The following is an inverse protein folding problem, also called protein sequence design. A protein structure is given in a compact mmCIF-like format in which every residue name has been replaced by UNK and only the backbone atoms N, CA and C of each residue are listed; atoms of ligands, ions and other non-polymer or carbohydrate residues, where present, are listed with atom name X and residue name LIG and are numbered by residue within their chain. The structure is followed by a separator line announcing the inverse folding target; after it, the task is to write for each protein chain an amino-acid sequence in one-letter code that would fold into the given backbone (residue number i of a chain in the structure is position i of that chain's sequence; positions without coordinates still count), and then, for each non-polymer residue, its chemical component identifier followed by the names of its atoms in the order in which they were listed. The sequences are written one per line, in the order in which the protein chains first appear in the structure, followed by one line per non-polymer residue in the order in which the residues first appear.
data_IF_736498224899
#
_entry.id   IF_736498224899
#
_cell.length_a   1.000
_cell.length_b   1.000
_cell.length_c   1.000
_cell.angle_alpha   90.00
_cell.angle_beta   90.00
_cell.angle_gamma   90.00
#
_symmetry.space_group_name_H-M   'P 1'
#
loop_
_entity.id
_entity.type
_entity.pdbx_description
1 polymer ?
#
# COMPACT_ATOMS: atom_id res chain seq x y z
N UNK A 1 -10.95 -13.45 -0.33
CA UNK A 1 -9.68 -12.91 -0.36
C UNK A 1 -8.46 -13.08 0.68
N UNK A 2 -7.45 -13.75 0.74
CA UNK A 2 -6.49 -13.39 1.74
C UNK A 2 -6.07 -12.65 1.92
N UNK A 3 -5.60 -12.05 2.99
CA UNK A 3 -4.61 -11.00 3.08
C UNK A 3 -3.48 -10.99 2.14
N UNK A 4 -2.71 -11.88 1.93
CA UNK A 4 -1.51 -12.33 0.93
C UNK A 4 -2.19 -11.94 -0.52
N UNK A 5 -3.45 -12.55 -0.81
CA UNK A 5 -4.50 -12.55 -2.02
C UNK A 5 -4.94 -11.02 -2.09
N UNK A 6 -4.84 -10.11 -1.59
CA UNK A 6 -5.37 -8.76 -1.21
C UNK A 6 -3.80 -8.07 -1.85
N UNK A 7 -2.94 -7.77 -1.02
CA UNK A 7 -1.32 -7.67 -1.46
C UNK A 7 -1.13 -8.09 -2.89
N UNK A 8 -1.09 -9.00 -3.77
CA UNK A 8 -1.18 -9.32 -5.20
C UNK A 8 -2.10 -8.45 -5.95
N UNK A 9 -3.34 -7.87 -5.41
CA UNK A 9 -4.06 -7.33 -6.30
C UNK A 9 -3.94 -6.17 -6.67
N UNK A 10 -4.31 -5.59 -8.19
CA UNK A 10 -4.57 -4.28 -8.53
C UNK A 10 -5.01 -3.40 -7.41
N UNK A 11 -3.50 -2.50 -7.11
CA UNK A 11 -4.19 -1.17 -6.48
C UNK A 11 -4.57 -0.07 -7.15
N UNK A 12 -5.88 0.52 -6.65
CA UNK A 12 -6.26 2.02 -7.49
C UNK A 12 -4.92 2.62 -7.62
N UNK A 13 -5.19 3.77 -8.81
CA UNK A 13 -4.62 4.84 -9.21
C UNK A 13 -4.64 5.12 -8.61
N UNK A 14 -5.38 5.81 -7.36
CA UNK A 14 -5.17 7.05 -5.96
C UNK A 14 -4.80 6.44 -5.40
N UNK A 15 -4.40 5.28 -4.65
CA UNK A 15 -3.78 4.87 -3.54
C UNK A 15 -2.12 4.42 -3.99
N UNK A 16 -2.17 3.78 -5.32
CA UNK A 16 -0.62 4.26 -5.87
C UNK A 16 0.02 5.56 -6.11
N UNK A 17 -0.64 6.75 -6.21
CA UNK A 17 -0.16 7.82 -5.95
C UNK A 17 0.64 8.41 -4.30
N UNK A 18 -0.64 7.86 -3.72
CA UNK A 18 -0.36 7.98 -2.27
C UNK A 18 0.69 7.62 -1.67
N UNK A 19 0.92 5.81 -1.86
CA UNK A 19 2.17 5.38 -1.14
C UNK A 19 3.06 6.12 -1.82
N UNK A 20 3.40 6.46 -3.36
CA UNK A 20 4.52 7.00 -3.52
C UNK A 20 5.00 8.44 -2.68
N UNK A 21 4.58 9.01 -2.74
CA UNK A 21 4.02 10.14 -1.47
C UNK A 21 4.53 9.90 -0.24
N UNK A 22 4.13 8.58 0.44
CA UNK A 22 4.10 8.18 1.54
C UNK A 22 5.46 7.75 1.44
N UNK A 23 5.83 7.01 0.56
CA UNK A 23 7.58 6.45 0.38
C UNK A 23 8.42 7.87 0.04
N UNK A 24 8.14 8.90 -0.81
CA UNK A 24 8.94 10.27 -0.81
C UNK A 24 9.53 10.63 0.30
N UNK A 25 8.13 10.89 1.13
CA UNK A 25 8.17 10.80 2.61
C UNK A 25 9.23 10.53 3.49
N UNK A 26 8.76 9.11 3.58
CA UNK A 26 9.74 8.52 4.47
C UNK A 26 10.92 8.05 3.92
N UNK A 27 11.86 8.64 2.61
CA UNK A 27 13.15 8.43 2.23
C UNK A 27 14.04 9.91 2.92
N UNK A 28 13.15 11.09 2.90
CA UNK A 28 13.71 12.23 3.21
C UNK A 28 13.34 12.64 4.56
N UNK A 29 12.76 11.72 5.12
CA UNK A 29 12.93 11.87 6.67
C UNK A 29 13.64 10.47 7.76
N UNK A 30 14.18 9.10 6.65
CA UNK A 30 15.06 8.54 6.75
C UNK A 30 16.21 8.91 6.42
N UNK A 31 16.46 9.81 5.53
CA UNK A 31 17.70 10.54 5.54
C UNK A 31 18.22 11.60 6.39
N UNK A 32 16.79 12.42 7.07
CA UNK A 32 17.16 13.72 7.95
C UNK A 32 17.83 12.39 9.22
N UNK A 33 17.22 11.77 9.81
CA UNK A 33 17.88 10.96 10.91
C UNK A 33 18.81 9.81 10.76
N UNK A 34 19.04 9.92 9.47
CA UNK A 34 20.21 8.90 9.15
C UNK A 34 21.84 9.91 8.92
N UNK A 35 21.81 10.86 8.88
CA UNK A 35 22.52 12.13 8.75
C UNK A 35 22.07 12.66 10.73
N UNK A 36 23.10 12.32 11.41
CA UNK A 36 23.37 13.05 12.92
C UNK A 36 24.19 14.71 12.56
N UNK A 37 24.07 15.38 11.22
CA UNK A 37 24.37 16.24 11.54
C UNK A 37 23.56 17.17 12.52
N UNK A 38 24.25 18.52 13.21
CA UNK A 38 23.88 19.10 14.12
C UNK A 38 22.37 19.97 13.84
N UNK A 39 21.46 19.01 13.88
CA UNK A 39 20.39 19.53 13.07
C UNK A 39 19.29 19.40 14.62
N UNK A 40 19.04 21.12 14.68
CA UNK A 40 17.89 21.33 15.75
C UNK A 40 17.19 19.95 16.09
N UNK A 41 17.07 19.81 17.58
CA UNK A 41 15.73 18.72 17.52
C UNK A 41 14.70 18.89 17.50
N UNK A 42 13.88 20.02 17.00
CA UNK A 42 12.86 20.38 16.53
C UNK A 42 12.59 19.40 15.03
N UNK A 43 14.14 19.86 13.98
CA UNK A 43 13.48 18.71 12.59
C UNK A 43 13.82 17.37 12.69
N UNK A 44 14.51 16.99 13.62
CA UNK A 44 14.56 16.29 14.05
C UNK A 44 13.47 15.00 14.30
N UNK A 45 12.32 15.71 15.22
CA UNK A 45 11.43 14.88 15.64
C UNK A 45 9.70 15.39 14.92
N UNK A 46 10.16 16.60 13.48
CA UNK A 46 9.48 16.58 12.44
C UNK A 46 9.69 16.01 11.24
N UNK A 47 10.73 15.33 11.34
CA UNK A 47 11.17 13.88 10.36
C UNK A 47 10.57 12.58 11.14
N UNK A 48 10.81 12.95 12.47
CA UNK A 48 10.24 11.36 12.83
C UNK A 48 8.37 11.62 12.69
N UNK A 49 7.91 12.62 13.27
CA UNK A 49 6.46 12.69 12.62
C UNK A 49 6.25 12.12 10.94
N UNK A 50 7.03 12.65 10.39
CA UNK A 50 7.04 12.86 8.77
C UNK A 50 6.97 10.88 8.27
N UNK A 51 7.62 10.10 9.07
CA UNK A 51 8.14 8.83 8.85
C UNK A 51 7.27 8.17 8.90
N UNK A 52 6.58 8.09 10.54
CA UNK A 52 5.47 7.51 10.83
C UNK A 52 4.28 7.78 9.88
N UNK A 53 3.69 8.76 9.38
CA UNK A 53 2.92 9.40 8.48
C UNK A 53 3.09 8.63 7.32
N UNK A 54 4.08 8.60 6.52
CA UNK A 54 4.71 8.19 5.13
C UNK A 54 4.42 6.69 5.24
N UNK A 55 4.61 5.85 6.09
CA UNK A 55 5.08 4.39 6.61
C UNK A 55 3.40 4.01 6.78
N UNK A 56 2.68 4.71 7.78
CA UNK A 56 1.41 4.05 7.71
C UNK A 56 0.39 4.22 5.87
N UNK A 57 0.61 5.49 5.59
CA UNK A 57 0.49 5.26 4.24
C UNK A 57 0.39 4.98 3.48
N UNK A 58 1.85 4.46 3.32
CA UNK A 58 2.47 3.60 2.25
C UNK A 58 2.02 2.15 2.86
N UNK A 59 1.89 1.70 3.96
CA UNK A 59 1.13 0.18 4.22
C UNK A 59 0.02 0.13 4.17
N UNK A 60 -0.85 1.01 4.00
CA UNK A 60 -2.47 1.36 3.68
C UNK A 60 -3.05 0.89 2.58
N UNK A 61 -1.87 1.49 1.62
CA UNK A 61 -2.11 1.70 0.47
C UNK A 61 -1.72 0.59 -0.52
N UNK A 62 -1.05 -0.96 0.59
CA UNK A 62 -0.84 -2.01 -0.65
C UNK A 62 -1.91 -2.95 -0.03
N UNK A 63 -2.63 -2.49 1.21
CA UNK A 63 -3.66 -3.61 1.52
C UNK A 63 -5.17 -3.01 0.49
N UNK A 64 -4.97 -1.88 0.04
CA UNK A 64 -6.53 -1.64 -0.44
C UNK A 64 -6.73 -2.32 -2.13
N UNK A 65 -7.39 -2.56 -2.46
CA UNK A 65 -7.70 -3.06 -3.47
C UNK A 65 -9.24 -2.39 -4.21
N UNK A 66 -8.54 -2.66 -5.04
CA UNK A 66 -9.60 -1.64 -6.43
C UNK A 66 -10.69 -2.52 -6.58
N UNK A 67 -12.19 -1.77 -5.98
CA UNK A 67 -13.51 -2.39 -6.14
C UNK A 67 -13.99 -2.91 -7.35
N UNK A 68 -13.59 -2.22 -8.16
CA UNK A 68 -13.49 -3.05 -10.40
C UNK A 68 -13.03 -4.54 -10.32
N UNK A 69 -11.68 -4.60 -9.42
CA UNK A 69 -11.30 -5.76 -9.52
C UNK A 69 -11.77 -6.79 -8.57
N UNK A 70 -12.66 -6.22 -7.18
CA UNK A 70 -13.32 -6.94 -6.24
C UNK A 70 -14.04 -7.91 -7.16
N UNK A 71 -15.03 -7.04 -7.68
CA UNK A 71 -16.20 -7.53 -8.40
C UNK A 71 -16.36 -8.35 -8.94
N UNK A 72 -14.99 -8.13 -10.68
CA UNK A 72 -14.76 -9.01 -10.99
C UNK A 72 -14.49 -10.58 -10.99
N UNK A 73 -13.24 -10.55 -9.52
CA UNK A 73 -13.10 -11.74 -8.78
C UNK A 73 -14.35 -12.40 -8.22
N UNK A 74 -15.15 -11.90 -7.87
CA UNK A 74 -16.36 -12.17 -7.48
C UNK A 74 -16.97 -13.04 -8.57
N UNK A 75 -17.35 -12.08 -9.51
CA UNK A 75 -18.06 -12.73 -10.81
C UNK A 75 -17.62 -13.47 -11.58
N UNK A 76 -16.09 -14.08 -11.65
CA UNK A 76 -15.23 -14.93 -12.13
C UNK A 76 -15.35 -16.36 -11.31
N UNK A 77 -15.39 -15.93 -9.97
CA UNK A 77 -15.59 -17.04 -9.01
C UNK A 77 -17.12 -17.62 -8.81
N UNK A 78 -18.31 -16.66 -9.28
CA UNK A 78 -19.48 -17.39 -9.50
C UNK A 78 -19.63 -17.97 -11.09
N UNK A 79 -18.40 -17.04 -12.20
CA UNK A 79 -18.74 -18.15 -13.55
C UNK A 79 -17.69 -19.81 -13.13
N UNK A 80 -16.97 -19.59 -12.18
CA UNK A 80 -16.42 -20.98 -12.17
C UNK A 80 -16.98 -22.01 -11.20
N UNK A 81 -17.95 -21.65 -10.79
CA UNK A 81 -18.64 -22.86 -9.87
C UNK A 81 -19.50 -23.27 -10.69
N UNK A 82 -20.38 -22.32 -11.35
CA UNK A 82 -21.13 -23.11 -12.42
C UNK A 82 -20.96 -23.93 -13.80
N UNK A 83 -19.51 -23.82 -13.98
CA UNK A 83 -18.94 -24.79 -15.46
C UNK A 83 -18.95 -25.72 -14.76
N UNK A 84 -19.67 -26.71 -15.52
CA UNK A 84 -19.81 -28.28 -15.71
C UNK A 84 -18.65 -28.94 -15.00
N UNK A 85 -18.69 -29.97 -14.45
CA UNK A 85 -17.19 -30.38 -14.17
C UNK A 85 -16.94 -31.37 -15.67
N UNK A 86 -16.42 -30.78 -16.27
CA UNK A 86 -15.26 -31.34 -17.45
C UNK A 86 -15.00 -32.23 -16.65
N UNK A 87 -14.73 -33.36 -17.01
CA UNK A 87 -14.14 -34.13 -15.90
C UNK A 87 -12.87 -34.90 -17.15
N UNK A 88 -11.58 -34.26 -17.01
CA UNK A 88 -10.54 -34.67 -17.58
C UNK A 88 -9.85 -35.92 -16.38
#
# INVERSE_FOLDING_TARGET
MNVVQRAAAPTPKFFKILRTIGLALLAVSGSIIAAPVALPAVVVTIAGYSAVAGGVLSAVSQITVEDKVLRQALDDKAKNLNKPRDGD
#
